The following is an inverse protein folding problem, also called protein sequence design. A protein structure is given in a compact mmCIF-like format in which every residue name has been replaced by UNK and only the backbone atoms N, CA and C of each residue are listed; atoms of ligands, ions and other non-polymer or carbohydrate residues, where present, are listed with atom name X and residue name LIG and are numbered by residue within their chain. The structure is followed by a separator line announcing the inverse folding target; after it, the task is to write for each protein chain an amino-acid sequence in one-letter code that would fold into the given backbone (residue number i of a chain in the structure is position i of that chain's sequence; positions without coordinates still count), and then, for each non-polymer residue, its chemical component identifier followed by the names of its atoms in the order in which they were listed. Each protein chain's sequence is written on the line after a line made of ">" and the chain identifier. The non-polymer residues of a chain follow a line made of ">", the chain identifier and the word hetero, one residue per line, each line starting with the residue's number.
data_IF_787210679143
#
_entry.id   IF_787210679143
#
_cell.length_a   1.000
_cell.length_b   1.000
_cell.length_c   1.000
_cell.angle_alpha   90.00
_cell.angle_beta   90.00
_cell.angle_gamma   90.00
#
_symmetry.space_group_name_H-M   'P 1'
#
loop_
_entity.id
_entity.type
_entity.pdbx_description
1 polymer ?
#
# COMPACT_ATOMS: atom_id res chain seq x y z
N UNK A 1 18.28 -5.15 11.30
CA UNK A 1 17.52 -5.18 10.00
C UNK A 1 17.22 -3.18 10.04
N UNK A 2 18.07 -3.11 9.08
CA UNK A 2 18.50 -1.53 8.75
C UNK A 2 16.60 -1.19 8.26
N UNK A 3 16.97 0.31 8.61
CA UNK A 3 15.88 1.47 8.02
C UNK A 3 14.32 0.98 8.03
N UNK A 4 13.76 1.54 8.64
CA UNK A 4 12.70 2.05 8.74
C UNK A 4 12.80 3.41 7.51
N UNK A 5 12.26 3.08 6.08
CA UNK A 5 12.49 4.27 5.56
C UNK A 5 10.70 5.12 5.45
N UNK A 6 10.98 6.28 5.93
CA UNK A 6 9.76 6.79 5.87
C UNK A 6 8.75 6.62 7.23
N UNK A 7 8.21 7.38 7.48
CA UNK A 7 6.68 7.65 8.34
C UNK A 7 5.95 7.07 8.13
N UNK A 8 5.17 5.97 7.51
CA UNK A 8 3.96 5.27 7.42
C UNK A 8 2.75 6.02 7.96
N UNK A 9 2.23 6.76 7.58
CA UNK A 9 0.54 6.97 7.57
C UNK A 9 0.15 5.77 8.11
N UNK A 10 -0.99 6.41 8.73
CA UNK A 10 -2.40 5.15 8.66
C UNK A 10 -2.57 4.68 7.58
N UNK A 11 -3.11 5.53 6.11
CA UNK A 11 -3.18 4.99 5.40
C UNK A 11 -2.33 4.04 4.70
N UNK A 12 -0.90 4.25 4.77
CA UNK A 12 -0.03 3.62 3.91
C UNK A 12 0.49 1.96 4.33
N UNK A 13 -0.36 1.87 6.03
CA UNK A 13 -0.37 0.62 6.76
C UNK A 13 -1.61 0.19 6.22
N UNK A 14 -2.71 0.75 6.26
CA UNK A 14 -3.34 0.23 6.02
C UNK A 14 -3.80 -0.34 4.56
N UNK A 15 -2.65 0.38 3.44
CA UNK A 15 -2.75 0.10 2.38
C UNK A 15 -1.78 -1.30 1.99
N UNK A 16 -0.90 -1.43 3.05
CA UNK A 16 0.13 -2.39 3.35
C UNK A 16 -1.05 -3.39 3.82
N UNK A 17 -1.87 -3.75 4.79
CA UNK A 17 -2.62 -4.53 5.46
C UNK A 17 -2.88 -5.11 4.33
N UNK A 18 -4.20 -4.14 3.53
CA UNK A 18 -5.34 -4.62 2.46
C UNK A 18 -4.64 -5.34 1.69
N UNK A 19 -3.22 -4.88 0.92
CA UNK A 19 -2.70 -5.91 -0.06
C UNK A 19 -1.97 -7.22 0.72
N UNK A 20 -1.63 -7.13 1.53
CA UNK A 20 -1.16 -8.24 2.28
C UNK A 20 -1.80 -9.42 2.13
N UNK A 21 -3.41 -9.42 3.32
CA UNK A 21 -4.42 -9.97 2.55
C UNK A 21 -5.18 -10.10 1.70
N UNK A 22 -4.78 -9.13 0.22
CA UNK A 22 -5.79 -8.89 -0.63
C UNK A 22 -5.24 -8.49 -2.09
N UNK A 23 -3.98 -9.56 -2.20
CA UNK A 23 -2.77 -9.21 -3.18
C UNK A 23 -3.46 -8.51 -4.71
N UNK A 24 -4.92 -8.62 -4.89
CA UNK A 24 -5.64 -8.39 -6.05
C UNK A 24 -6.90 -7.75 -5.94
N UNK A 25 -6.54 -6.81 -4.70
CA UNK A 25 -7.93 -5.40 -4.80
C UNK A 25 -7.73 -4.37 -5.57
N UNK A 26 -8.41 -3.87 -6.27
CA UNK A 26 -8.38 -2.68 -7.25
C UNK A 26 -8.08 -1.68 -6.20
N UNK A 27 -7.57 -0.82 -7.17
CA UNK A 27 -7.24 0.28 -6.49
C UNK A 27 -8.21 1.69 -5.80
N UNK A 28 -9.44 1.11 -6.76
CA UNK A 28 -11.40 1.43 -6.15
C UNK A 28 -11.48 1.23 -4.76
N UNK A 29 -11.31 -0.09 -4.71
CA UNK A 29 -11.84 -0.42 -3.86
C UNK A 29 -11.05 -0.29 -2.33
N UNK A 30 -9.56 -0.36 -2.78
CA UNK A 30 -8.76 -0.15 -1.70
C UNK A 30 -8.80 1.50 -1.32
N UNK A 31 -9.27 2.14 -2.19
CA UNK A 31 -9.47 3.58 -1.37
C UNK A 31 -10.96 3.82 -1.01
N UNK A 32 -11.57 3.04 -1.46
CA UNK A 32 -13.16 3.20 0.06
C UNK A 32 -12.77 2.52 1.06
N UNK A 33 -12.41 1.77 0.69
CA UNK A 33 -11.59 0.58 2.70
C UNK A 33 -10.93 2.08 3.27
N UNK A 34 -9.68 2.78 2.59
CA UNK A 34 -8.77 3.44 3.92
C UNK A 34 -9.67 4.95 3.76
N UNK A 35 -10.69 4.99 3.04
CA UNK A 35 -11.21 6.25 3.16
C UNK A 35 -10.59 7.65 2.17
N UNK A 36 -9.98 7.33 1.43
CA UNK A 36 -9.38 7.91 0.69
C UNK A 36 -9.85 7.94 -0.90
N UNK A 37 -9.74 9.18 -1.74
CA UNK A 37 -9.71 9.14 -3.47
C UNK A 37 -8.80 8.43 -4.15
N UNK A 38 -9.32 7.69 -5.22
CA UNK A 38 -7.93 6.88 -6.01
C UNK A 38 -6.66 7.55 -6.06
N UNK A 39 -7.06 8.96 -6.77
CA UNK A 39 -5.49 10.01 -6.90
C UNK A 39 -4.86 9.50 -5.50
N UNK A 40 -5.22 9.95 -4.30
CA UNK A 40 -4.16 10.27 -3.59
C UNK A 40 -3.93 8.42 -2.56
N UNK A 41 -4.45 7.64 -3.45
CA UNK A 41 -4.42 6.21 -2.78
C UNK A 41 -3.15 5.78 -4.10
N UNK A 42 -3.43 5.95 -5.57
CA UNK A 42 -2.53 5.45 -6.70
C UNK A 42 -1.11 6.03 -6.28
N UNK A 43 -0.90 7.87 -5.97
CA UNK A 43 0.45 8.06 -5.47
C UNK A 43 1.18 7.38 -4.48
N UNK A 44 0.20 7.28 -3.37
CA UNK A 44 1.21 6.37 -1.94
C UNK A 44 1.57 5.41 -2.51
N UNK A 45 0.77 4.55 -3.32
CA UNK A 45 1.02 3.10 -3.59
C UNK A 45 2.66 3.39 -4.55
N UNK A 46 2.36 3.86 -5.16
CA UNK A 46 3.52 4.55 -6.52
C UNK A 46 5.32 5.07 -5.15
N UNK A 47 4.64 6.05 -4.25
CA UNK A 47 5.62 6.27 -3.43
C UNK A 47 6.05 4.58 -2.93
N UNK A 48 5.22 4.00 -2.35
CA UNK A 48 5.51 2.90 -1.33
C UNK A 48 6.62 1.84 -2.28
N UNK A 49 6.10 1.84 -3.47
CA UNK A 49 7.07 0.66 -5.01
C UNK A 49 8.37 1.13 -4.93
N UNK A 50 8.30 3.00 -5.16
CA UNK A 50 9.57 3.29 -5.26
C UNK A 50 10.23 3.48 -3.88
N UNK A 51 9.64 3.37 -3.01
CA UNK A 51 10.59 3.11 -1.68
C UNK A 51 10.83 1.65 -1.15
N UNK A 52 10.71 0.91 -1.99
CA UNK A 52 11.40 -0.55 -1.69
C UNK A 52 10.90 -1.47 -0.80
N UNK A 53 9.47 -0.59 -0.59
CA UNK A 53 8.86 -0.87 0.83
C UNK A 53 7.52 -2.25 -0.16
N UNK A 54 7.06 -1.88 -1.30
CA UNK A 54 6.17 -2.96 -2.08
C UNK A 54 7.29 -3.43 -3.38
N UNK A 55 7.78 -4.40 -2.48
CA UNK A 55 8.43 -5.31 -3.54
C UNK A 55 8.02 -6.52 -4.15
N UNK A 56 6.38 -6.12 -4.41
CA UNK A 56 6.11 -6.99 -5.33
C UNK A 56 4.79 -7.79 -5.02
N UNK A 57 3.86 -7.31 -5.41
CA UNK A 57 2.50 -8.35 -5.62
C UNK A 57 2.84 -9.90 -4.93
N UNK A 58 3.17 -10.03 -3.80
CA UNK A 58 3.59 -11.27 -3.61
C UNK A 58 2.59 -12.08 -2.58
N UNK A 59 1.78 -12.52 -2.83
CA UNK A 59 1.01 -13.85 -2.27
C UNK A 59 2.67 -15.09 -2.12
N UNK A 60 2.54 -15.15 -0.55
CA UNK A 60 2.95 -16.21 0.17
C UNK A 60 2.32 -17.26 0.47
N UNK A 61 2.68 -18.55 -0.45
CA UNK A 61 1.75 -19.87 -0.38
C UNK A 61 2.46 -20.67 1.22
#
# INVERSE_FOLDING_TARGET
>A
MPDDPMPLDRHDRAILDILAGEGRIPVAELARRIGLSKTPTLARMRRLEKAGIITGYRAML
#
